data_IF_277283390605
#
_entry.id   IF_277283390605
#
_cell.length_a   1.000
_cell.length_b   1.000
_cell.length_c   1.000
_cell.angle_alpha   90.00
_cell.angle_beta   90.00
_cell.angle_gamma   90.00
#
_symmetry.space_group_name_H-M   'P 1'
#
loop_
_entity.id
_entity.type
_entity.pdbx_description
1 polymer ?
#
# COMPACT_ATOMS: atom_id res chain seq x y z
N UNK A 1 7.76 17.50 4.12
CA UNK A 1 6.35 17.66 4.10
C UNK A 1 5.56 17.47 5.67
N UNK A 2 4.09 17.97 5.48
CA UNK A 2 3.73 17.41 6.67
C UNK A 2 3.10 15.64 6.68
N UNK A 3 3.36 14.96 7.68
CA UNK A 3 3.01 13.78 8.16
C UNK A 3 2.42 13.21 9.02
N UNK A 4 2.02 11.64 9.42
CA UNK A 4 1.48 11.00 10.03
C UNK A 4 2.47 9.51 9.98
N UNK A 5 3.30 9.50 10.96
CA UNK A 5 4.36 8.45 11.06
C UNK A 5 4.11 7.85 12.36
N UNK A 6 5.09 6.57 12.81
CA UNK A 6 5.38 5.88 13.73
C UNK A 6 6.63 4.59 13.63
N UNK A 7 7.36 4.84 14.88
CA UNK A 7 8.46 3.92 14.74
C UNK A 7 8.51 2.94 15.36
N UNK A 8 7.60 2.56 15.91
CA UNK A 8 7.18 1.04 16.96
C UNK A 8 5.88 0.46 16.80
N UNK A 9 5.51 -0.77 17.11
CA UNK A 9 3.95 -1.34 17.14
C UNK A 9 3.52 -0.36 18.15
N UNK A 10 2.08 -0.58 18.44
CA UNK A 10 1.28 -0.12 19.57
C UNK A 10 -0.32 0.43 18.92
N UNK A 11 -1.18 0.73 20.29
CA UNK A 11 -2.27 1.20 19.68
C UNK A 11 -2.23 2.79 19.70
N UNK A 12 -3.28 3.61 19.03
CA UNK A 12 -3.19 4.98 18.40
C UNK A 12 -2.29 5.87 18.25
N UNK A 13 -1.99 6.01 19.88
CA UNK A 13 -1.38 6.92 20.66
C UNK A 13 0.51 6.39 20.33
N UNK A 14 0.63 5.64 19.24
CA UNK A 14 1.80 5.69 18.48
C UNK A 14 1.82 7.00 17.63
N UNK A 15 0.89 7.27 17.06
CA UNK A 15 0.81 8.11 16.03
C UNK A 15 1.46 9.37 16.10
N UNK A 16 2.75 9.89 15.10
CA UNK A 16 3.04 11.33 15.55
C UNK A 16 2.67 11.97 14.49
N UNK A 17 2.11 13.19 14.35
CA UNK A 17 1.70 13.92 13.57
C UNK A 17 2.84 15.34 13.43
N UNK A 18 3.98 15.34 12.22
CA UNK A 18 4.75 16.32 12.47
C UNK A 18 5.64 16.68 10.65
N UNK A 19 6.55 17.17 10.94
CA UNK A 19 7.87 17.36 9.27
C UNK A 19 8.35 15.76 9.22
N UNK A 20 7.98 15.52 8.14
CA UNK A 20 8.76 14.07 7.89
C UNK A 20 9.75 14.94 6.59
N UNK A 21 10.82 13.90 6.18
CA UNK A 21 11.22 14.52 5.01
C UNK A 21 10.99 14.27 3.41
N UNK A 22 11.24 14.89 3.01
CA UNK A 22 10.94 15.14 1.44
C UNK A 22 11.42 13.85 0.61
N UNK A 23 10.43 12.80 0.20
CA UNK A 23 10.76 11.72 -0.31
C UNK A 23 11.91 11.78 -1.35
N UNK A 24 13.10 10.74 -1.86
CA UNK A 24 13.56 10.97 -3.10
C UNK A 24 12.67 10.08 -4.17
N UNK A 25 12.50 10.66 -5.34
CA UNK A 25 12.38 9.87 -6.17
C UNK A 25 13.44 9.76 -7.21
N UNK A 26 13.09 8.30 -8.21
CA UNK A 26 13.73 8.08 -9.20
C UNK A 26 13.08 8.26 -10.58
N UNK A 27 13.93 7.68 -11.65
CA UNK A 27 13.34 8.18 -12.70
C UNK A 27 11.81 7.89 -13.03
N UNK A 28 11.36 6.52 -12.44
CA UNK A 28 10.23 6.18 -12.70
C UNK A 28 8.74 6.24 -11.93
N UNK A 29 9.57 7.12 -11.05
CA UNK A 29 8.82 7.81 -10.45
C UNK A 29 7.96 9.01 -9.76
N UNK A 30 6.90 9.36 -9.63
CA UNK A 30 6.52 10.22 -9.62
C UNK A 30 6.04 10.84 -8.01
N UNK A 31 5.90 11.65 -7.91
CA UNK A 31 5.25 12.97 -6.32
C UNK A 31 4.19 13.11 -6.76
N UNK A 32 3.74 12.46 -5.79
CA UNK A 32 1.89 12.98 -5.56
C UNK A 32 1.79 13.66 -4.64
N UNK A 33 1.21 15.28 -4.67
CA UNK A 33 0.36 15.84 -3.63
C UNK A 33 -1.05 15.36 -3.48
N UNK A 34 -0.47 14.68 -1.90
CA UNK A 34 -1.97 13.99 -1.16
C UNK A 34 -3.03 15.05 -0.78
N UNK A 35 -4.10 15.07 -1.13
CA UNK A 35 -5.47 16.02 -0.67
C UNK A 35 -6.18 15.68 0.39
N UNK A 36 -6.43 14.17 0.36
CA UNK A 36 -7.02 13.19 1.28
C UNK A 36 -6.39 11.97 0.81
N UNK A 37 -6.90 10.87 2.36
CA UNK A 37 -5.92 9.72 2.36
C UNK A 37 -7.48 9.41 2.86
N UNK A 38 -7.90 8.03 2.72
CA UNK A 38 -9.22 6.94 3.21
C UNK A 38 -8.08 6.33 4.37
N UNK A 39 -8.71 5.40 5.56
CA UNK A 39 -8.59 4.64 6.50
C UNK A 39 -8.92 3.14 6.03
N UNK A 40 -8.06 2.04 5.85
CA UNK A 40 -8.34 0.88 5.47
C UNK A 40 -8.16 -0.13 7.03
N UNK A 41 -8.73 -1.56 7.38
CA UNK A 41 -7.93 -2.05 8.20
C UNK A 41 -6.71 -2.38 7.94
N UNK A 42 -5.81 -2.23 7.25
CA UNK A 42 -4.35 -2.69 7.01
C UNK A 42 -3.80 -2.09 7.51
N UNK A 43 -4.04 -0.16 7.60
CA UNK A 43 -3.16 0.41 8.65
C UNK A 43 -3.22 0.62 10.28
N UNK A 44 -4.42 0.06 10.49
CA UNK A 44 -4.46 -0.26 12.10
C UNK A 44 -3.45 -1.75 12.93
N UNK A 45 -4.18 -2.40 11.53
CA UNK A 45 -3.34 -4.19 12.00
C UNK A 45 -1.69 -4.15 11.34
N UNK A 46 -1.17 -3.12 10.65
CA UNK A 46 0.09 -2.92 10.73
C UNK A 46 0.63 -2.28 11.47
N UNK A 47 0.13 -1.20 11.90
CA UNK A 47 0.40 -0.31 13.23
C UNK A 47 0.49 -0.98 14.37
N UNK A 48 -0.24 -2.25 14.67
CA UNK A 48 -0.01 -2.97 15.75
C UNK A 48 1.11 -4.13 15.50
N UNK A 49 1.13 -4.49 14.67
CA UNK A 49 2.11 -5.43 14.08
C UNK A 49 0.95 -7.08 13.90
N UNK A 50 0.03 -7.03 13.86
CA UNK A 50 -0.55 -8.09 13.26
C UNK A 50 -0.25 -8.43 11.72
N UNK A 51 0.49 -7.84 11.02
CA UNK A 51 0.85 -8.36 9.81
C UNK A 51 2.13 -8.88 9.62
N UNK A 52 2.57 -8.77 10.21
CA UNK A 52 4.14 -9.10 10.22
C UNK A 52 4.50 -11.00 10.27
N UNK A 53 3.56 -11.64 10.77
CA UNK A 53 3.45 -12.94 10.28
C UNK A 53 3.76 -13.30 9.07
N UNK A 54 2.01 -12.62 8.63
CA UNK A 54 1.96 -12.90 7.35
C UNK A 54 2.30 -12.55 6.48
N UNK A 55 2.64 -11.18 6.66
CA UNK A 55 3.76 -10.63 5.38
C UNK A 55 5.11 -11.57 5.23
N UNK A 56 5.89 -11.99 6.44
CA UNK A 56 6.96 -12.61 6.16
C UNK A 56 6.34 -14.34 5.42
N UNK A 57 5.98 -15.04 5.94
CA UNK A 57 4.96 -16.26 5.14
C UNK A 57 4.76 -16.08 3.76
N UNK A 58 4.22 -14.66 3.18
CA UNK A 58 3.62 -14.24 1.52
C UNK A 58 5.53 -14.22 1.15
N UNK A 59 6.33 -13.34 1.77
CA UNK A 59 7.43 -13.25 1.36
C UNK A 59 8.26 -14.18 0.98
N UNK A 60 8.25 -15.74 1.43
CA UNK A 60 9.21 -16.74 2.01
C UNK A 60 8.46 -17.53 0.74
N UNK A 61 6.70 -17.58 0.59
CA UNK A 61 6.28 -18.16 -0.86
C UNK A 61 6.69 -17.73 -1.75
N UNK A 62 6.65 -16.27 -2.10
CA UNK A 62 7.12 -15.41 -2.76
C UNK A 62 8.46 -15.56 -3.37
N UNK A 63 9.48 -15.78 -3.36
CA UNK A 63 11.13 -16.16 -3.07
C UNK A 63 10.86 -17.76 -3.86
N UNK A 64 9.73 -18.74 -3.43
CA UNK A 64 9.70 -20.04 -3.70
C UNK A 64 9.30 -20.02 -5.16
N UNK A 65 8.34 -19.17 -5.11
CA UNK A 65 8.03 -18.80 -6.93
C UNK A 65 6.09 -19.44 -6.68
N UNK A 66 6.08 -19.92 -5.17
CA UNK A 66 5.07 -19.97 -5.14
C UNK A 66 3.64 -19.37 -5.03
N UNK A 67 3.77 -18.27 -4.54
CA UNK A 67 3.06 -17.16 -4.70
C UNK A 67 3.73 -15.80 -5.94
N UNK A 68 2.72 -15.69 -6.97
CA UNK A 68 3.24 -14.68 -8.18
C UNK A 68 2.33 -13.39 -8.17
N UNK A 69 3.20 -12.17 -8.28
CA UNK A 69 2.40 -10.95 -8.75
C UNK A 69 1.84 -10.76 -9.81
N UNK A 70 0.36 -11.18 -10.60
CA UNK A 70 -0.12 -11.01 -11.25
C UNK A 70 -0.68 -9.59 -12.21
N UNK A 71 0.00 -8.54 -13.14
CA UNK A 71 -0.08 -7.26 -13.79
C UNK A 71 -1.62 -8.09 -14.48
N UNK A 72 -2.22 -7.82 -14.37
CA UNK A 72 -3.89 -7.69 -15.02
C UNK A 72 -3.90 -6.67 -16.15
N UNK A 73 -3.12 -5.30 -16.01
CA UNK A 73 -2.78 -4.54 -17.15
C UNK A 73 -2.36 -3.19 -16.74
N UNK A 74 -1.71 -2.49 -17.62
CA UNK A 74 -1.08 -1.21 -17.52
C UNK A 74 -2.04 -0.19 -17.65
N UNK A 75 -1.90 1.21 -17.45
CA UNK A 75 -2.90 2.20 -17.59
C UNK A 75 -1.94 3.43 -17.72
N UNK A 76 -1.78 4.54 -18.60
CA UNK A 76 -1.40 5.72 -18.56
C UNK A 76 -1.24 6.71 -17.25
N UNK A 77 -1.03 7.42 -17.15
CA UNK A 77 -1.37 7.95 -15.95
C UNK A 77 -2.57 8.87 -15.68
N UNK A 78 -2.83 9.49 -16.70
CA UNK A 78 -4.43 10.36 -16.77
C UNK A 78 -5.54 8.97 -17.26
N UNK A 79 -5.50 8.57 -16.91
CA UNK A 79 -6.30 7.53 -16.73
C UNK A 79 -6.10 6.04 -16.02
N UNK A 80 -5.49 6.75 -14.44
CA UNK A 80 -5.93 6.66 -13.19
C UNK A 80 -7.56 6.01 -12.98
N UNK A 81 -8.04 7.13 -12.97
CA UNK A 81 -10.10 6.29 -12.63
C UNK A 81 -10.28 4.97 -13.43
N UNK A 82 -9.80 4.65 -14.80
CA UNK A 82 -10.25 3.55 -15.66
C UNK A 82 -9.22 2.41 -14.78
N UNK A 83 -8.35 2.67 -14.37
CA UNK A 83 -7.68 0.77 -13.82
C UNK A 83 -7.90 1.22 -12.45
N UNK A 84 -8.70 2.18 -11.54
CA UNK A 84 -9.71 2.05 -10.08
C UNK A 84 -11.00 1.58 -10.67
N UNK A 85 -11.91 1.70 -11.56
CA UNK A 85 -13.00 1.22 -12.22
C UNK A 85 -12.73 -0.57 -12.38
N UNK A 86 -12.00 -0.16 -12.84
CA UNK A 86 -11.54 -1.89 -13.33
C UNK A 86 -11.10 -2.98 -12.24
N UNK A 87 -10.71 -2.64 -11.49
CA UNK A 87 -9.84 -2.84 -10.12
C UNK A 87 -11.65 -3.12 -9.52
N UNK A 88 -12.53 -2.60 -9.56
CA UNK A 88 -13.60 -2.59 -8.37
C UNK A 88 -14.46 -2.94 -9.42
N UNK A 89 -14.65 -4.09 -10.45
CA UNK A 89 -15.34 -5.07 -11.21
C UNK A 89 -15.26 -6.22 -11.01
N UNK A 90 -13.91 -6.60 -9.64
CA UNK A 90 -13.88 -7.97 -8.80
C UNK A 90 -13.59 -9.31 -10.13
N UNK A 91 -13.27 -8.81 -11.14
CA UNK A 91 -12.60 -9.76 -12.15
C UNK A 91 -11.08 -10.15 -12.50
N UNK A 92 -10.26 -9.13 -11.72
CA UNK A 92 -8.75 -9.51 -11.47
C UNK A 92 -8.71 -10.29 -10.81
N UNK A 93 -7.51 -11.01 -11.38
CA UNK A 93 -7.26 -12.88 -10.63
C UNK A 93 -7.09 -12.26 -8.92
N UNK A 94 -7.78 -13.16 -8.15
CA UNK A 94 -7.74 -12.85 -6.83
C UNK A 94 -8.56 -12.24 -5.91
N UNK A 95 -9.64 -11.52 -6.68
CA UNK A 95 -10.50 -10.66 -6.04
C UNK A 95 -11.82 -11.15 -6.32
N UNK A 96 -12.01 -12.84 -6.50
CA UNK A 96 -13.37 -13.18 -6.63
C UNK A 96 -14.06 -13.04 -5.36
N UNK A 97 -14.32 -12.45 -4.59
CA UNK A 97 -15.56 -12.89 -3.72
C UNK A 97 -16.58 -13.20 -4.29
#
# INVERSE_FOLDING_TARGET
>A
MKGISYSRYGGPGVLEYGEVRDPKIGPDAVLVKVRAAAVDPVDWKGREGHLDGVLKRLSALAEQGAVTVHVDGTFPLERTADAHRRSQEGRTRGNRW
#
